data_IF_468624563781
#
_entry.id   IF_468624563781
#
_cell.length_a   1.000
_cell.length_b   1.000
_cell.length_c   1.000
_cell.angle_alpha   90.00
_cell.angle_beta   90.00
_cell.angle_gamma   90.00
#
_symmetry.space_group_name_H-M   'P 1'
#
loop_
_entity.id
_entity.type
_entity.pdbx_description
1 polymer ?
#
# COMPACT_ATOMS: atom_id res chain seq x y z
N UNK A 1 28.53 -28.83 12.72
CA UNK A 1 28.12 -30.40 12.60
C UNK A 1 26.71 -30.42 12.58
N UNK A 2 25.77 -30.22 11.82
CA UNK A 2 25.33 -30.76 10.94
C UNK A 2 23.86 -32.12 12.16
N UNK A 3 22.42 -31.21 12.11
CA UNK A 3 21.34 -32.14 11.58
C UNK A 3 19.83 -31.11 11.62
N UNK A 4 19.59 -30.42 11.01
CA UNK A 4 18.16 -29.84 10.36
C UNK A 4 17.63 -31.42 9.79
N UNK A 5 17.07 -32.07 10.47
CA UNK A 5 16.22 -33.36 10.01
C UNK A 5 14.04 -32.60 8.83
N UNK A 6 15.18 -33.01 7.72
CA UNK A 6 14.03 -33.40 7.09
C UNK A 6 12.64 -32.49 7.77
N UNK A 7 11.80 -32.01 7.36
CA UNK A 7 10.42 -31.77 7.62
C UNK A 7 9.88 -32.70 6.59
N UNK A 8 8.91 -33.46 6.68
CA UNK A 8 8.79 -34.67 5.50
C UNK A 8 7.42 -34.35 5.25
N UNK A 9 7.99 -34.81 4.07
CA UNK A 9 6.55 -34.96 2.60
C UNK A 9 5.70 -36.05 2.92
N UNK A 10 5.28 -35.78 4.09
CA UNK A 10 3.81 -36.28 4.83
C UNK A 10 3.11 -35.51 4.53
N UNK A 11 2.54 -35.61 3.13
CA UNK A 11 1.05 -34.83 2.99
C UNK A 11 0.68 -35.68 1.25
N UNK A 12 1.56 -36.55 0.73
CA UNK A 12 1.42 -36.54 -0.49
C UNK A 12 0.78 -37.88 -0.66
N UNK A 13 -0.21 -38.75 0.30
CA UNK A 13 -0.87 -39.73 0.29
C UNK A 13 -2.46 -39.89 0.53
N UNK A 14 -2.85 -39.36 1.28
CA UNK A 14 -4.55 -39.27 1.16
C UNK A 14 -5.42 -38.67 0.65
N UNK A 15 -5.19 -37.77 -0.60
CA UNK A 15 -5.94 -37.21 -1.44
C UNK A 15 -6.15 -37.96 -2.88
N UNK A 16 -6.09 -39.34 -3.17
CA UNK A 16 -6.48 -40.32 -3.94
C UNK A 16 -7.95 -39.88 -5.14
N UNK A 17 -7.91 -39.29 -6.05
CA UNK A 17 -8.91 -39.46 -7.13
C UNK A 17 -9.64 -38.67 -7.87
N UNK A 18 -10.56 -37.87 -6.93
CA UNK A 18 -11.87 -36.97 -6.79
C UNK A 18 -11.48 -35.49 -6.25
N UNK A 19 -10.27 -35.46 -4.86
CA UNK A 19 -10.08 -33.97 -4.71
C UNK A 19 -8.44 -33.86 -5.30
N UNK A 20 -7.67 -34.22 -6.45
CA UNK A 20 -6.89 -33.89 -6.74
C UNK A 20 -6.20 -32.39 -7.42
N UNK A 21 -7.41 -32.25 -7.82
CA UNK A 21 -7.52 -30.36 -8.58
C UNK A 21 -7.54 -29.35 -7.58
N UNK A 22 -8.49 -29.77 -6.84
CA UNK A 22 -8.64 -28.63 -5.77
C UNK A 22 -7.58 -28.62 -4.76
N UNK A 23 -7.09 -29.80 -4.35
CA UNK A 23 -6.13 -29.73 -3.08
C UNK A 23 -4.63 -29.48 -3.68
N UNK A 24 -4.60 -30.19 -5.25
CA UNK A 24 -3.12 -29.27 -6.23
C UNK A 24 -3.57 -27.76 -6.35
N UNK A 25 -4.32 -27.27 -6.65
CA UNK A 25 -4.61 -25.52 -6.51
C UNK A 25 -4.41 -25.06 -5.12
N UNK A 26 -4.77 -25.66 -4.18
CA UNK A 26 -4.76 -25.35 -2.47
C UNK A 26 -3.41 -25.14 -2.24
N UNK A 27 -2.74 -26.37 -2.68
CA UNK A 27 -1.14 -26.41 -2.28
C UNK A 27 -0.35 -25.14 -3.05
N UNK A 28 -0.97 -24.94 -4.68
CA UNK A 28 -0.46 -24.28 -5.05
C UNK A 28 -0.47 -22.50 -4.32
N UNK A 29 -1.92 -22.40 -4.01
CA UNK A 29 -1.98 -21.40 -3.47
C UNK A 29 -1.07 -20.80 -2.12
N UNK A 30 -1.17 -22.00 -1.72
CA UNK A 30 -0.52 -21.72 -0.15
C UNK A 30 1.41 -21.20 -0.61
N UNK A 31 1.78 -22.45 -1.61
CA UNK A 31 3.05 -21.98 -1.99
C UNK A 31 3.25 -19.97 -2.68
N UNK A 32 2.28 -19.90 -3.38
CA UNK A 32 2.21 -18.52 -4.35
C UNK A 32 2.19 -17.33 -2.87
N UNK A 33 1.38 -17.92 -1.81
CA UNK A 33 0.90 -17.08 -0.43
C UNK A 33 2.22 -16.58 -0.23
N UNK A 34 3.24 -17.79 -0.14
CA UNK A 34 4.04 -17.56 1.19
C UNK A 34 5.48 -17.04 0.01
N UNK A 35 5.00 -17.44 -1.48
CA UNK A 35 6.48 -16.49 -2.16
C UNK A 35 6.13 -15.22 -1.77
N UNK A 36 5.27 -14.64 -2.33
CA UNK A 36 4.85 -13.21 -1.58
C UNK A 36 5.11 -13.03 -0.56
N UNK A 37 4.54 -13.21 0.71
CA UNK A 37 5.20 -12.89 2.10
C UNK A 37 7.28 -12.93 2.31
N UNK A 38 7.55 -13.58 1.38
CA UNK A 38 9.05 -13.87 1.62
C UNK A 38 9.60 -12.86 0.41
N UNK A 39 8.96 -12.23 -0.40
CA UNK A 39 9.07 -10.81 -1.09
C UNK A 39 8.71 -9.79 -0.09
N UNK A 40 7.77 -9.73 0.01
CA UNK A 40 7.02 -8.37 0.70
C UNK A 40 8.35 -8.37 2.23
N UNK A 41 8.73 -9.34 2.97
CA UNK A 41 9.61 -8.81 3.73
C UNK A 41 10.73 -8.63 3.24
N UNK A 42 11.47 -9.45 2.53
CA UNK A 42 12.54 -8.67 1.91
C UNK A 42 12.14 -7.20 1.28
N UNK A 43 11.19 -7.05 0.63
CA UNK A 43 11.58 -5.58 0.48
C UNK A 43 10.90 -4.18 1.59
N UNK A 44 10.05 -4.81 2.28
CA UNK A 44 10.55 -4.08 3.57
C UNK A 44 11.51 -3.88 4.42
N UNK A 45 12.61 -5.06 4.50
CA UNK A 45 13.81 -5.01 5.26
C UNK A 45 14.65 -4.05 4.19
N UNK A 46 14.67 -3.68 2.50
CA UNK A 46 14.91 -2.89 1.42
C UNK A 46 14.66 -1.62 2.16
N UNK A 47 13.49 -1.32 2.23
CA UNK A 47 12.56 -0.06 2.64
C UNK A 47 13.59 0.85 4.06
N UNK A 48 13.78 -0.33 4.65
CA UNK A 48 14.40 0.46 6.02
C UNK A 48 15.57 1.17 5.75
N UNK A 49 16.48 -0.14 4.76
CA UNK A 49 18.02 0.44 4.49
C UNK A 49 17.51 1.56 3.38
N UNK A 50 16.69 2.10 2.96
CA UNK A 50 16.38 3.25 1.76
C UNK A 50 16.80 2.72 0.28
N UNK A 51 17.19 1.53 0.16
CA UNK A 51 17.23 0.39 -0.82
C UNK A 51 16.23 0.97 -1.48
N UNK A 52 15.89 2.08 -1.72
CA UNK A 52 14.53 2.17 -3.26
C UNK A 52 14.72 1.53 -4.05
N UNK A 53 15.44 1.45 -5.35
CA UNK A 53 15.01 0.47 -6.04
C UNK A 53 15.32 -1.02 -6.50
N UNK A 54 15.85 -1.42 -5.27
CA UNK A 54 16.12 -2.80 -4.80
C UNK A 54 14.50 -3.75 -3.97
N UNK A 55 14.06 -2.29 -3.59
CA UNK A 55 12.61 -2.66 -2.80
C UNK A 55 11.64 -2.14 -3.62
N UNK A 56 11.70 -1.41 -4.56
CA UNK A 56 10.57 -1.38 -5.30
C UNK A 56 10.68 -2.80 -6.38
N UNK A 57 11.57 -3.64 -6.62
CA UNK A 57 12.06 -4.51 -7.43
C UNK A 57 10.82 -5.83 -6.42
N UNK A 58 11.23 -5.69 -5.39
CA UNK A 58 11.37 -6.65 -4.37
C UNK A 58 9.25 -6.61 -4.23
N UNK A 59 8.97 -5.61 -3.82
CA UNK A 59 7.24 -5.18 -4.23
C UNK A 59 6.82 -5.62 -5.38
N UNK A 60 7.46 -5.15 -6.36
CA UNK A 60 6.66 -5.78 -8.11
C UNK A 60 6.41 -7.38 -7.85
N UNK A 61 7.90 -7.94 -7.32
CA UNK A 61 7.42 -9.61 -7.09
C UNK A 61 6.41 -9.86 -6.50
N UNK A 62 6.70 -9.01 -5.22
CA UNK A 62 5.69 -9.70 -4.37
C UNK A 62 3.96 -9.11 -4.83
N UNK A 63 3.60 -8.30 -5.65
CA UNK A 63 2.71 -7.83 -6.17
C UNK A 63 2.31 -9.24 -7.67
N UNK A 64 3.14 -9.83 -7.93
CA UNK A 64 3.04 -11.10 -8.97
C UNK A 64 2.12 -12.10 -8.89
N UNK A 65 2.63 -12.22 -7.23
CA UNK A 65 2.18 -14.04 -6.57
C UNK A 65 0.84 -13.50 -5.22
N UNK A 66 0.74 -12.28 -5.21
CA UNK A 66 -0.18 -11.62 -4.33
C UNK A 66 -1.73 -12.26 -5.15
N UNK A 67 -2.44 -12.30 -3.92
CA UNK A 67 -3.97 -12.61 -4.84
C UNK A 67 -4.49 -10.80 -4.93
N UNK A 68 -5.09 -10.70 -6.18
CA UNK A 68 -5.70 -9.37 -6.70
C UNK A 68 -6.45 -8.74 -5.45
N UNK A 69 -7.26 -9.51 -4.28
CA UNK A 69 -7.96 -8.71 -3.78
C UNK A 69 -6.90 -8.52 -2.90
N UNK A 70 -5.79 -8.65 -2.42
CA UNK A 70 -5.10 -8.11 -1.17
C UNK A 70 -4.28 -7.43 -1.64
N UNK A 71 -3.86 -7.26 -2.91
CA UNK A 71 -2.82 -6.26 -3.52
C UNK A 71 -2.93 -4.47 -3.56
N UNK A 72 -4.47 -4.34 -2.65
CA UNK A 72 -3.98 -2.35 -2.23
C UNK A 72 -2.88 -2.10 -1.21
N UNK A 73 -2.63 -3.05 -0.29
CA UNK A 73 -1.32 -2.76 0.42
C UNK A 73 -0.08 -2.39 -0.06
N UNK A 74 0.04 -3.60 -1.66
CA UNK A 74 1.31 -3.31 -2.02
C UNK A 74 1.47 -1.83 -3.04
N UNK A 75 0.35 -1.94 -3.34
CA UNK A 75 0.34 -0.47 -4.29
C UNK A 75 0.49 0.59 -3.38
N UNK A 76 -0.16 0.55 -2.01
CA UNK A 76 0.29 1.65 -1.29
C UNK A 76 1.76 1.50 -0.82
N UNK A 77 2.79 0.90 -0.65
CA UNK A 77 4.10 0.69 -0.32
C UNK A 77 4.76 0.88 -1.77
N UNK A 78 4.74 1.04 -3.17
CA UNK A 78 5.23 0.95 -3.81
C UNK A 78 5.25 2.93 -4.23
N UNK A 79 3.61 3.35 -3.68
CA UNK A 79 3.77 4.42 -3.97
C UNK A 79 4.19 5.52 -3.30
N UNK A 80 4.51 4.69 -2.12
CA UNK A 80 5.48 5.43 -0.98
C UNK A 80 7.33 5.56 -1.57
N UNK A 81 7.36 4.23 -2.06
CA UNK A 81 9.00 4.19 -2.91
C UNK A 81 9.06 5.45 -3.94
N UNK A 82 8.23 5.37 -4.73
CA UNK A 82 8.28 6.34 -5.73
C UNK A 82 8.06 8.15 -5.02
N UNK A 83 7.70 8.06 -4.10
CA UNK A 83 7.69 9.20 -3.44
C UNK A 83 9.01 9.21 -2.99
N UNK A 84 9.69 8.85 -2.40
CA UNK A 84 11.20 8.58 -1.76
C UNK A 84 11.99 8.96 -3.31
N UNK A 85 11.36 8.21 -4.15
CA UNK A 85 12.65 8.21 -5.37
C UNK A 85 11.88 9.61 -6.37
N UNK A 86 10.77 11.07 -5.63
CA UNK A 86 10.59 11.80 -6.58
C UNK A 86 9.79 11.88 -7.90
N UNK A 87 9.38 10.54 -8.22
CA UNK A 87 7.96 10.00 -9.10
C UNK A 87 7.01 10.47 -8.65
N UNK A 88 6.75 11.81 -8.69
CA UNK A 88 5.79 11.70 -8.62
C UNK A 88 4.20 12.15 -8.87
N UNK A 89 4.50 11.65 -9.93
CA UNK A 89 3.40 10.96 -11.23
C UNK A 89 2.67 9.39 -10.74
N UNK A 90 4.36 8.60 -10.77
CA UNK A 90 4.01 7.24 -10.46
C UNK A 90 3.26 6.91 -9.15
N UNK A 91 4.11 7.94 -8.70
CA UNK A 91 3.43 8.12 -6.70
C UNK A 91 1.75 8.03 -6.61
N UNK A 92 1.02 9.26 -7.20
CA UNK A 92 0.10 9.61 -7.30
C UNK A 92 -1.24 8.33 -7.94
N UNK A 93 -0.38 7.43 -9.50
CA UNK A 93 -1.09 6.32 -9.88
C UNK A 93 -1.31 5.57 -8.82
N UNK A 94 0.17 5.02 -8.11
CA UNK A 94 -0.27 3.96 -7.29
C UNK A 94 -1.33 3.88 -5.91
N UNK A 95 -0.89 5.18 -5.39
CA UNK A 95 -2.15 5.90 -4.60
C UNK A 95 -3.53 5.67 -4.72
N UNK A 96 -3.94 5.94 -5.66
CA UNK A 96 -5.24 5.80 -6.77
C UNK A 96 -5.27 4.42 -6.57
N UNK A 97 -4.55 3.70 -7.47
CA UNK A 97 -4.61 2.38 -7.51
C UNK A 97 -4.91 1.57 -6.11
N UNK A 98 -3.90 1.67 -5.18
CA UNK A 98 -4.22 1.28 -3.69
C UNK A 98 -5.86 1.66 -3.45
N UNK A 99 -6.08 2.95 -3.14
CA UNK A 99 -7.60 3.23 -2.86
C UNK A 99 -8.86 3.09 -3.67
N UNK A 100 -8.36 2.48 -4.73
CA UNK A 100 -9.05 1.29 -5.34
C UNK A 100 -9.84 -0.09 -5.13
N UNK A 101 -8.45 -0.33 -3.90
CA UNK A 101 -8.77 -1.64 -2.96
C UNK A 101 -9.39 -1.51 -1.83
N UNK A 102 -9.94 -2.82 -1.23
CA UNK A 102 -10.18 -2.92 0.22
C UNK A 102 -8.95 -2.94 1.19
N UNK A 103 -9.46 -1.59 1.97
CA UNK A 103 -7.92 -0.86 2.70
C UNK A 103 -8.46 -1.02 3.76
N UNK A 104 -8.23 -1.08 5.23
CA UNK A 104 -8.27 -0.52 6.40
C UNK A 104 -7.65 0.84 6.46
N UNK A 105 -8.91 1.45 7.17
CA UNK A 105 -9.20 3.21 7.64
C UNK A 105 -8.17 3.94 7.69
N UNK A 106 -6.81 3.34 8.13
CA UNK A 106 -6.10 3.82 8.81
C UNK A 106 -4.78 3.87 7.34
N UNK A 107 -5.19 2.56 6.58
CA UNK A 107 -4.22 2.83 5.37
C UNK A 107 -4.60 3.51 4.35
N UNK A 108 -6.15 3.73 4.34
CA UNK A 108 -6.83 4.58 3.58
C UNK A 108 -6.30 5.83 3.57
N UNK A 109 -6.36 6.49 5.32
CA UNK A 109 -6.27 7.82 5.83
C UNK A 109 -4.49 8.30 5.36
N UNK A 110 -3.65 7.39 5.71
CA UNK A 110 -2.60 7.35 5.11
C UNK A 110 -2.28 7.97 3.55
N UNK A 111 -3.44 7.03 2.84
CA UNK A 111 -3.18 7.12 1.41
C UNK A 111 -3.76 8.16 1.10
N UNK A 112 -5.00 9.04 1.57
CA UNK A 112 -5.23 9.94 1.48
C UNK A 112 -4.80 11.49 1.22
N UNK A 113 -4.14 11.16 3.25
CA UNK A 113 -3.18 12.40 3.12
C UNK A 113 -1.75 12.58 2.29
N UNK A 114 -0.43 11.65 1.89
CA UNK A 114 -0.03 11.38 1.32
C UNK A 114 -0.54 11.85 -0.19
N UNK A 115 -1.38 11.56 -1.10
CA UNK A 115 -2.55 11.81 -2.36
C UNK A 115 -2.38 13.15 -2.27
N UNK A 116 -3.14 13.95 -1.30
CA UNK A 116 -3.07 15.71 -1.19
C UNK A 116 -2.00 16.48 -0.79
N UNK A 117 -0.85 15.62 -0.35
CA UNK A 117 0.48 16.09 -0.51
C UNK A 117 0.88 16.51 -1.65
N UNK A 118 1.03 15.45 -2.56
CA UNK A 118 1.35 15.26 -3.62
C UNK A 118 0.89 15.83 -4.62
N UNK A 119 -0.78 16.08 -5.02
CA UNK A 119 -1.20 16.86 -5.62
C UNK A 119 -1.62 18.33 -5.53
N UNK A 120 -1.57 18.81 -4.19
CA UNK A 120 -1.00 20.30 -3.67
C UNK A 120 0.59 20.45 -4.72
N UNK A 121 1.61 19.49 -4.96
CA UNK A 121 3.04 20.15 -5.10
C UNK A 121 2.60 20.09 -6.70
N UNK A 122 1.77 19.64 -7.31
CA UNK A 122 1.50 19.30 -9.05
C UNK A 122 0.78 20.46 -9.44
N UNK A 123 -0.71 20.66 -8.84
CA UNK A 123 -2.03 20.73 -9.74
C UNK A 123 -2.08 21.99 -8.68
N UNK A 124 -2.96 22.01 -7.25
CA UNK A 124 -2.95 22.93 -6.41
C UNK A 124 -3.98 22.00 -5.41
N UNK A 125 -4.04 23.30 -4.44
CA UNK A 125 -4.81 23.13 -3.37
C UNK A 125 -5.87 22.83 -3.83
N UNK A 126 -6.77 23.02 -4.33
CA UNK A 126 -7.92 22.60 -5.17
C UNK A 126 -8.14 21.10 -5.19
N UNK A 127 -7.16 20.44 -5.67
CA UNK A 127 -7.37 19.26 -6.24
C UNK A 127 -6.78 18.61 -4.85
N UNK A 128 -6.20 19.05 -3.46
CA UNK A 128 -5.83 18.25 -2.71
C UNK A 128 -6.73 18.56 -1.71
N UNK A 129 -7.51 19.55 -1.90
CA UNK A 129 -7.99 19.58 -0.37
C UNK A 129 -9.56 18.62 0.02
N UNK A 130 -9.79 17.59 -1.12
CA UNK A 130 -10.90 16.49 -1.02
C UNK A 130 -10.19 15.26 -0.21
N UNK A 131 -8.92 15.30 -0.62
CA UNK A 131 -8.28 14.22 -0.06
C UNK A 131 -7.84 14.55 1.36
N UNK A 132 -7.39 15.88 1.49
CA UNK A 132 -7.41 15.82 3.39
C UNK A 132 -8.16 15.74 4.02
N UNK A 133 -9.47 16.44 3.24
CA UNK A 133 -10.83 15.75 4.05
C UNK A 133 -11.13 14.78 4.39
N UNK A 134 -11.41 13.99 3.44
CA UNK A 134 -10.89 12.57 3.47
C UNK A 134 -10.60 11.76 4.35
N UNK A 135 -8.85 11.76 4.37
CA UNK A 135 -7.99 11.61 5.46
C UNK A 135 -8.52 12.09 7.00
N UNK A 136 -8.78 13.39 6.53
CA UNK A 136 -9.02 13.84 8.21
C UNK A 136 -10.33 12.88 8.71
N UNK A 137 -11.10 12.65 7.66
CA UNK A 137 -12.37 11.78 8.46
C UNK A 137 -12.40 10.28 8.55
N UNK A 138 -11.73 9.65 7.96
CA UNK A 138 -10.74 8.45 8.37
C UNK A 138 -9.96 8.14 9.43
N UNK A 139 -9.55 9.99 9.85
CA UNK A 139 -8.55 9.37 11.22
C UNK A 139 -9.12 8.93 11.86
N UNK A 140 -8.70 7.51 12.48
CA UNK A 140 -8.60 6.65 13.65
C UNK A 140 -8.73 7.69 14.89
N UNK A 141 -9.08 7.89 16.22
CA UNK A 141 -9.67 8.19 17.38
C UNK A 141 -8.27 8.15 18.17
N UNK A 142 -7.53 7.05 18.05
CA UNK A 142 -6.67 6.59 18.61
C UNK A 142 -5.11 6.97 17.60
N UNK A 143 -5.33 7.53 16.59
CA UNK A 143 -3.92 8.03 15.54
C UNK A 143 -3.19 9.37 16.53
N UNK A 144 -2.07 9.54 16.67
CA UNK A 144 -1.07 10.67 17.39
C UNK A 144 -1.70 11.87 16.89
N UNK A 145 -2.35 12.26 17.97
CA UNK A 145 -2.82 14.16 17.89
C UNK A 145 -1.80 14.96 16.68
N UNK A 146 -0.63 14.80 16.95
CA UNK A 146 0.31 15.18 15.68
C UNK A 146 -0.32 15.01 14.21
N UNK A 147 -0.72 13.97 13.52
CA UNK A 147 -1.00 13.67 12.17
C UNK A 147 -2.27 14.04 12.26
N UNK A 148 -3.35 13.97 13.72
CA UNK A 148 -4.55 14.29 13.01
C UNK A 148 -4.87 16.17 12.57
N UNK A 149 -3.86 17.09 13.56
CA UNK A 149 -3.82 17.94 13.67
C UNK A 149 -2.94 18.77 12.72
N UNK A 150 -1.97 17.72 12.16
CA UNK A 150 -1.27 18.06 10.71
C UNK A 150 -2.55 18.09 9.46
N UNK A 151 -3.25 17.01 9.62
CA UNK A 151 -4.54 16.86 8.92
C UNK A 151 -5.57 17.75 8.58
N UNK A 152 -6.08 18.24 9.79
CA UNK A 152 -7.04 19.25 10.02
C UNK A 152 -6.42 20.87 9.87
N UNK A 153 -5.15 21.02 10.15
CA UNK A 153 -4.46 22.08 9.29
C UNK A 153 -4.54 21.93 7.81
N UNK A 154 -4.24 21.20 7.20
CA UNK A 154 -3.90 20.87 5.82
C UNK A 154 -5.37 21.67 5.42
N UNK A 155 -6.43 20.83 5.59
CA UNK A 155 -7.63 21.32 5.47
C UNK A 155 -7.74 22.97 5.80
N UNK A 156 -7.72 23.26 6.77
CA UNK A 156 -7.66 24.94 7.49
C UNK A 156 -6.70 25.50 6.47
N UNK A 157 -6.13 25.24 6.49
CA UNK A 157 -4.92 26.26 5.39
C UNK A 157 -6.37 26.71 3.62
N UNK A 158 -6.14 24.72 3.09
CA UNK A 158 -6.63 25.03 1.94
C UNK A 158 -7.47 25.60 1.88
N UNK A 159 -8.86 25.50 2.61
CA UNK A 159 -10.28 26.13 2.54
C UNK A 159 -9.84 27.42 2.84
N UNK A 160 -8.38 28.19 3.54
CA UNK A 160 -8.58 29.74 3.70
C UNK A 160 -7.94 30.24 2.07
N UNK A 161 -7.11 29.33 1.54
CA UNK A 161 -6.54 29.96 0.36
C UNK A 161 -7.71 29.63 -1.21
N UNK A 162 -8.14 28.41 -0.61
CA UNK A 162 -9.52 28.57 -2.06
C UNK A 162 -10.65 29.84 -1.97
N UNK A 163 -10.75 29.97 -0.38
CA UNK A 163 -11.73 31.30 -0.22
C UNK A 163 -10.90 32.40 -0.40
N UNK A 164 -10.04 32.83 -0.71
CA UNK A 164 -9.18 33.44 -1.18
C UNK A 164 -8.77 34.41 -2.92
N UNK A 165 -9.45 32.96 -3.55
CA UNK A 165 -9.01 32.85 -4.93
C UNK A 165 -9.97 33.43 -5.73
N UNK A 166 -9.74 34.89 -6.51
CA UNK A 166 -11.08 35.61 -7.13
C UNK A 166 -11.77 34.71 -7.73
N UNK A 167 -13.05 34.82 -7.73
CA UNK A 167 -14.16 33.70 -8.40
C UNK A 167 -13.74 34.24 -10.14
N UNK A 168 -13.44 33.29 -10.81
CA UNK A 168 -12.63 33.28 -12.46
C UNK A 168 -14.62 33.28 -13.03
N UNK A 169 -15.25 34.63 -13.58
CA UNK A 169 -16.48 35.19 -13.87
C UNK A 169 -15.51 34.57 -15.44
#
# INVERSE_FOLDING_TARGET
MKTIRRIGVISLGIFLAIGSTATYQYVQEIQQSQVAWDWHWKAWKLQQKRHWVEAEQAWKMALRYEKPQRQGHIYLELAKIYQKQKQNQSAIDHYQKALSYDLGREQCADAHLQLGDLLNTQDSVATALPHWQEAARLTPVGMPLMAAGYMVHKEAEARLKTKNLPHRR
#
